data_IF_028026333170
#
_entry.id   IF_028026333170
#
_cell.length_a   1.000
_cell.length_b   1.000
_cell.length_c   1.000
_cell.angle_alpha   90.00
_cell.angle_beta   90.00
_cell.angle_gamma   90.00
#
_symmetry.space_group_name_H-M   'P 1'
#
loop_
_entity.id
_entity.type
_entity.pdbx_description
1 polymer ?
#
# COMPACT_ATOMS: atom_id res chain seq x y z
N UNK A 1 -42.52 7.81 -24.61
CA UNK A 1 -42.16 7.94 -23.29
C UNK A 1 -42.49 6.37 -23.32
N UNK A 2 -41.53 5.64 -23.32
CA UNK A 2 -41.08 4.02 -23.75
C UNK A 2 -40.38 4.02 -21.92
N UNK A 3 -40.93 2.42 -21.28
CA UNK A 3 -40.32 2.13 -19.80
C UNK A 3 -39.10 1.73 -20.25
N UNK A 4 -38.52 2.12 -19.49
CA UNK A 4 -36.71 1.48 -19.55
C UNK A 4 -37.23 0.21 -18.70
N UNK A 5 -36.42 -0.79 -19.44
CA UNK A 5 -36.27 -2.32 -18.98
C UNK A 5 -34.86 -2.20 -18.12
N UNK A 6 -35.46 -2.61 -16.54
CA UNK A 6 -34.67 -2.45 -15.81
C UNK A 6 -34.74 -4.15 -15.36
N UNK A 7 -34.24 -4.82 -15.86
CA UNK A 7 -33.92 -6.57 -15.94
C UNK A 7 -33.18 -7.04 -14.58
N UNK A 8 -34.36 -7.14 -13.76
CA UNK A 8 -34.05 -8.01 -12.32
C UNK A 8 -33.48 -8.90 -12.34
N UNK A 9 -32.22 -9.19 -12.71
CA UNK A 9 -31.94 -10.90 -12.19
C UNK A 9 -32.64 -11.56 -10.88
N UNK A 10 -33.70 -11.64 -11.10
CA UNK A 10 -34.40 -12.51 -9.89
C UNK A 10 -33.53 -13.98 -10.35
N UNK A 11 -32.95 -13.91 -8.81
CA UNK A 11 -32.55 -15.51 -8.48
C UNK A 11 -33.74 -16.28 -8.37
N UNK A 12 -34.58 -17.05 -9.42
CA UNK A 12 -35.61 -18.22 -8.93
C UNK A 12 -35.47 -19.20 -7.72
N UNK A 13 -36.40 -18.54 -6.67
CA UNK A 13 -36.49 -19.46 -5.49
C UNK A 13 -37.33 -20.85 -5.46
N UNK A 14 -37.19 -21.28 -6.83
CA UNK A 14 -38.10 -22.80 -6.72
C UNK A 14 -37.28 -23.80 -6.84
N UNK A 15 -35.93 -23.76 -6.43
CA UNK A 15 -34.61 -24.67 -6.19
C UNK A 15 -34.22 -24.69 -4.86
N UNK A 16 -35.08 -25.32 -4.00
CA UNK A 16 -34.72 -25.33 -2.82
C UNK A 16 -33.87 -26.94 -2.48
N UNK A 17 -33.33 -27.57 -3.54
CA UNK A 17 -32.14 -28.14 -3.22
C UNK A 17 -31.20 -27.02 -3.59
N UNK A 18 -30.40 -26.99 -2.22
CA UNK A 18 -28.83 -26.37 -2.21
C UNK A 18 -28.04 -27.27 -2.68
N UNK A 19 -27.62 -27.88 -3.91
CA UNK A 19 -26.58 -28.37 -3.89
C UNK A 19 -25.42 -27.33 -3.79
N UNK A 20 -25.04 -27.83 -2.78
CA UNK A 20 -23.88 -26.82 -2.06
C UNK A 20 -23.11 -27.52 -3.01
N UNK A 21 -22.83 -26.22 -4.27
CA UNK A 21 -21.34 -27.03 -5.20
C UNK A 21 -20.18 -26.76 -4.15
N UNK A 22 -19.40 -28.53 -4.30
CA UNK A 22 -18.21 -28.48 -3.81
C UNK A 22 -17.11 -27.52 -4.43
N UNK A 23 -16.66 -26.53 -3.66
CA UNK A 23 -15.82 -25.46 -4.34
C UNK A 23 -14.38 -26.84 -3.93
N UNK A 24 -13.60 -26.03 -5.00
CA UNK A 24 -12.50 -26.71 -5.09
C UNK A 24 -11.36 -26.77 -4.31
N UNK A 25 -11.95 -25.32 -3.57
CA UNK A 25 -10.80 -24.98 -1.85
C UNK A 25 -11.92 -24.16 -1.18
N UNK A 26 -11.67 -24.73 0.20
CA UNK A 26 -12.55 -24.58 1.28
C UNK A 26 -11.89 -22.64 1.71
N UNK A 27 -10.85 -22.21 1.86
CA UNK A 27 -10.52 -20.64 1.48
C UNK A 27 -9.08 -20.43 0.63
N UNK A 28 -9.40 -19.16 -0.40
CA UNK A 28 -8.75 -18.71 -1.14
C UNK A 28 -7.70 -17.62 -0.31
N UNK A 29 -7.16 -17.15 -0.01
CA UNK A 29 -6.18 -15.61 0.46
C UNK A 29 -5.26 -15.14 -1.41
N UNK A 30 -6.24 -14.20 -1.30
CA UNK A 30 -4.86 -13.13 -1.91
C UNK A 30 -4.39 -12.12 -1.85
N UNK A 31 -3.04 -12.50 -2.33
CA UNK A 31 -2.20 -11.82 -1.86
C UNK A 31 -1.12 -12.30 -0.67
N UNK A 32 0.11 -12.72 -0.85
CA UNK A 32 1.76 -13.04 -0.32
C UNK A 32 2.47 -12.03 0.56
N UNK A 33 1.56 -10.87 0.60
CA UNK A 33 2.09 -9.93 1.82
C UNK A 33 2.12 -10.21 3.12
N UNK A 34 2.28 -9.49 4.31
CA UNK A 34 2.36 -9.49 5.58
C UNK A 34 0.90 -10.50 6.10
N UNK A 35 -0.13 -9.70 5.44
CA UNK A 35 -1.86 -9.72 6.01
C UNK A 35 -1.81 -10.82 5.40
N UNK A 36 -1.60 -11.56 4.11
CA UNK A 36 -1.92 -12.71 3.43
C UNK A 36 -1.15 -14.08 4.54
N UNK A 37 -0.12 -13.93 4.86
CA UNK A 37 0.57 -15.10 5.28
C UNK A 37 0.03 -14.96 7.35
N UNK A 38 -0.53 -13.81 7.82
CA UNK A 38 -0.91 -14.02 8.64
C UNK A 38 -2.25 -14.73 8.62
N UNK A 39 -3.13 -14.38 7.75
CA UNK A 39 -4.38 -14.56 7.49
C UNK A 39 -4.66 -16.29 6.99
N UNK A 40 -3.01 -16.60 6.79
CA UNK A 40 -3.03 -18.41 6.35
C UNK A 40 -2.65 -19.21 7.14
N UNK A 41 -1.75 -18.26 7.92
CA UNK A 41 -1.23 -19.32 9.32
C UNK A 41 -2.56 -19.36 10.44
N UNK A 42 -3.64 -18.44 10.51
CA UNK A 42 -4.28 -18.67 11.85
C UNK A 42 -5.28 -19.73 10.72
N UNK A 43 -6.06 -19.36 9.20
CA UNK A 43 -6.47 -20.32 8.60
C UNK A 43 -6.32 -21.80 8.55
N UNK A 44 -5.05 -21.98 8.24
CA UNK A 44 -4.20 -23.62 8.58
C UNK A 44 -4.83 -24.02 9.69
N UNK A 45 -4.19 -23.46 11.13
CA UNK A 45 -4.38 -24.16 12.02
C UNK A 45 -5.81 -23.88 12.78
N UNK A 46 -6.49 -23.14 12.11
CA UNK A 46 -8.23 -23.77 11.82
C UNK A 46 -8.58 -24.98 11.10
N UNK A 47 -7.53 -25.67 10.57
CA UNK A 47 -8.09 -26.59 9.31
C UNK A 47 -8.92 -26.58 8.43
N UNK A 48 -8.68 -25.07 8.00
CA UNK A 48 -9.32 -24.76 6.47
C UNK A 48 -8.55 -24.60 5.53
N UNK A 49 -7.83 -25.41 5.28
CA UNK A 49 -6.57 -25.61 4.13
C UNK A 49 -6.33 -24.40 2.94
N UNK A 50 -6.10 -23.27 3.58
CA UNK A 50 -5.97 -22.05 2.89
C UNK A 50 -5.20 -22.52 1.87
N UNK A 51 -5.18 -22.00 0.49
CA UNK A 51 -4.70 -21.43 -0.68
C UNK A 51 -4.10 -20.30 -0.93
N UNK A 52 -2.62 -19.84 -0.44
CA UNK A 52 -2.32 -18.35 -0.73
C UNK A 52 -2.07 -18.40 -2.43
N UNK A 53 -2.76 -17.22 -2.97
CA UNK A 53 -2.36 -16.68 -4.13
C UNK A 53 -1.65 -15.44 -4.61
N UNK A 54 -0.27 -15.90 -4.72
CA UNK A 54 0.20 -13.93 -4.97
C UNK A 54 1.24 -14.31 -6.10
N UNK A 55 1.36 -13.37 -6.59
CA UNK A 55 2.75 -12.61 -7.72
C UNK A 55 3.84 -12.97 -6.90
N UNK A 56 3.96 -11.61 -5.39
CA UNK A 56 4.99 -11.53 -4.85
C UNK A 56 4.84 -11.37 -3.35
N UNK A 57 6.07 -11.24 -2.79
CA UNK A 57 5.50 -10.49 -1.51
C UNK A 57 5.11 -9.15 -1.01
N UNK A 58 4.43 -8.53 -2.22
CA UNK A 58 4.05 -7.29 -1.97
C UNK A 58 4.82 -6.20 -1.93
N UNK A 59 4.94 -5.15 -1.04
CA UNK A 59 5.64 -4.14 -1.21
C UNK A 59 6.78 -4.36 -0.40
N UNK A 60 7.07 -5.02 0.46
CA UNK A 60 8.08 -5.26 1.22
C UNK A 60 9.59 -5.76 0.37
N UNK A 61 9.41 -6.41 -0.94
CA UNK A 61 10.44 -6.76 -1.28
C UNK A 61 11.10 -5.59 -1.77
N UNK A 62 10.39 -4.34 -1.91
CA UNK A 62 11.11 -2.96 -2.55
C UNK A 62 11.90 -2.38 -1.13
N UNK A 63 11.40 -3.13 0.37
CA UNK A 63 11.98 -2.31 1.45
C UNK A 63 13.27 -2.77 1.88
N UNK A 64 14.77 -2.09 2.63
CA UNK A 64 15.05 -3.23 2.60
C UNK A 64 15.35 -3.46 4.23
N UNK A 65 14.79 -2.66 5.12
CA UNK A 65 15.12 -2.97 6.86
C UNK A 65 13.67 -2.59 7.24
N UNK A 66 13.03 -3.78 8.00
CA UNK A 66 12.14 -3.52 8.75
C UNK A 66 12.29 -3.33 10.64
N UNK A 67 12.00 -2.13 10.82
CA UNK A 67 12.45 -1.41 12.36
C UNK A 67 11.10 -1.76 13.12
N UNK A 68 10.30 -1.47 12.50
CA UNK A 68 8.90 -0.98 13.86
C UNK A 68 8.02 -2.74 13.47
N UNK A 69 8.71 -4.10 13.88
CA UNK A 69 7.46 -5.05 13.90
C UNK A 69 8.36 -5.44 14.98
N UNK A 70 7.20 -5.92 16.00
CA UNK A 70 7.90 -6.08 17.24
C UNK A 70 8.24 -7.67 17.41
N UNK A 71 9.07 -8.02 17.98
CA UNK A 71 10.02 -9.33 18.06
C UNK A 71 11.42 -9.08 17.30
N UNK A 72 12.10 -7.89 16.53
CA UNK A 72 13.26 -7.60 15.80
C UNK A 72 13.59 -6.79 16.27
N UNK A 73 14.27 -6.80 17.75
CA UNK A 73 15.25 -5.72 18.73
C UNK A 73 15.88 -5.06 17.93
N UNK A 74 16.57 -5.84 16.25
CA UNK A 74 17.57 -5.31 15.76
C UNK A 74 17.18 -4.82 14.47
N UNK A 75 15.76 -4.70 14.28
CA UNK A 75 15.65 -4.65 12.66
C UNK A 75 15.18 -6.12 11.87
N UNK A 76 15.00 -6.05 10.99
CA UNK A 76 15.28 -7.06 10.19
C UNK A 76 14.87 -6.84 8.86
N UNK A 77 15.80 -7.43 7.92
CA UNK A 77 15.43 -7.41 6.16
C UNK A 77 13.79 -7.97 6.28
N UNK A 78 13.63 -7.11 5.10
CA UNK A 78 12.32 -7.00 4.86
C UNK A 78 11.74 -8.62 4.09
N UNK A 79 12.69 -8.88 3.22
CA UNK A 79 12.10 -9.96 2.52
C UNK A 79 12.85 -11.43 3.08
N UNK A 80 13.43 -11.59 4.25
CA UNK A 80 13.50 -12.48 5.23
C UNK A 80 12.42 -12.36 5.80
N UNK A 81 11.90 -11.58 6.36
CA UNK A 81 10.77 -11.35 7.30
C UNK A 81 9.63 -11.74 6.65
N UNK A 82 9.11 -11.78 5.42
CA UNK A 82 7.64 -12.17 4.68
C UNK A 82 8.25 -13.80 4.31
N UNK A 83 9.42 -13.83 3.99
CA UNK A 83 9.53 -15.46 3.76
C UNK A 83 9.59 -16.22 5.12
N UNK A 84 9.78 -15.67 6.30
CA UNK A 84 9.77 -16.63 7.47
C UNK A 84 7.94 -16.61 8.03
N UNK A 85 7.26 -15.44 7.35
CA UNK A 85 5.88 -15.72 7.41
C UNK A 85 4.94 -16.79 6.59
N UNK A 86 5.84 -16.70 5.22
CA UNK A 86 5.59 -18.00 4.53
C UNK A 86 5.77 -19.55 5.60
N UNK A 87 6.90 -19.38 5.60
CA UNK A 87 7.33 -20.51 6.12
C UNK A 87 6.91 -21.29 7.47
N UNK A 88 6.27 -20.08 8.06
CA UNK A 88 5.29 -20.41 9.30
C UNK A 88 3.81 -20.98 8.97
N UNK A 89 3.62 -20.08 7.91
CA UNK A 89 1.80 -20.41 7.13
C UNK A 89 2.37 -21.54 6.27
N UNK A 90 2.99 -22.43 5.84
CA UNK A 90 3.47 -23.99 5.44
C UNK A 90 3.55 -24.83 6.49
N UNK A 91 3.94 -24.39 6.93
CA UNK A 91 4.41 -25.27 8.64
C UNK A 91 2.96 -25.87 9.08
N UNK A 92 1.83 -24.80 9.53
CA UNK A 92 0.80 -25.22 9.58
C UNK A 92 -0.19 -25.60 8.26
N UNK A 93 0.15 -26.06 6.85
CA UNK A 93 -0.21 -26.69 6.10
C UNK A 93 -1.11 -25.74 4.96
N UNK A 94 -1.01 -24.32 5.02
CA UNK A 94 -0.74 -23.58 4.17
C UNK A 94 -0.33 -23.86 2.40
N UNK A 95 -1.30 -24.18 1.28
CA UNK A 95 -0.50 -24.14 0.33
C UNK A 95 -0.34 -22.58 -0.40
N UNK A 96 0.57 -22.52 -1.06
CA UNK A 96 1.13 -21.49 -2.10
C UNK A 96 0.86 -21.56 -3.07
N UNK A 97 0.12 -20.79 -4.19
CA UNK A 97 0.57 -20.61 -5.79
C UNK A 97 1.08 -19.43 -5.94
N UNK A 98 2.07 -19.18 -6.46
CA UNK A 98 3.09 -18.10 -7.32
C UNK A 98 2.26 -17.79 -8.24
N UNK A 99 1.60 -16.83 -8.50
CA UNK A 99 0.70 -16.24 -9.93
C UNK A 99 -0.26 -15.35 -9.50
N UNK A 100 -0.24 -14.07 -10.63
CA UNK A 100 -1.24 -13.02 -10.33
C UNK A 100 -2.25 -13.91 -10.46
N UNK A 101 -3.56 -12.63 -10.20
CA UNK A 101 -4.90 -12.69 -10.00
C UNK A 101 -5.17 -12.02 -10.76
N UNK A 102 -6.25 -12.35 -11.89
CA UNK A 102 -6.78 -11.05 -12.78
C UNK A 102 -8.21 -10.36 -12.25
N UNK A 103 -8.93 -11.65 -11.92
CA UNK A 103 -10.10 -11.13 -11.20
C UNK A 103 -10.81 -12.14 -10.17
N UNK A 104 -11.48 -11.36 -9.52
CA UNK A 104 -12.57 -12.30 -8.96
C UNK A 104 -14.27 -12.44 -9.13
N UNK A 105 -14.73 -12.78 -9.20
CA UNK A 105 -16.31 -13.39 -9.10
C UNK A 105 -16.92 -13.36 -7.88
N UNK A 106 -17.82 -12.22 -7.13
CA UNK A 106 -17.96 -12.70 -5.68
C UNK A 106 -20.26 -12.85 -6.00
N UNK A 107 -20.09 -12.79 -7.06
CA UNK A 107 -21.70 -12.63 -7.43
C UNK A 107 -22.51 -14.07 -6.83
N UNK A 108 -21.83 -15.19 -7.36
CA UNK A 108 -22.49 -15.91 -6.62
C UNK A 108 -21.57 -17.31 -5.64
N UNK A 109 -21.93 -18.52 -5.20
CA UNK A 109 -20.97 -19.28 -4.42
C UNK A 109 -20.96 -20.61 -5.49
N UNK A 110 -20.45 -21.40 -5.40
CA UNK A 110 -18.73 -21.00 -5.09
C UNK A 110 -18.22 -19.95 -6.05
N UNK A 111 -17.51 -18.85 -5.14
CA UNK A 111 -16.87 -17.90 -5.67
C UNK A 111 -15.84 -18.42 -6.54
N UNK A 112 -15.12 -17.49 -7.83
CA UNK A 112 -14.63 -17.67 -8.75
C UNK A 112 -13.11 -16.34 -8.87
N UNK A 113 -12.10 -17.20 -8.88
CA UNK A 113 -10.74 -16.89 -8.75
C UNK A 113 -9.98 -16.96 -10.14
N UNK A 114 -9.94 -16.45 -10.71
CA UNK A 114 -9.71 -16.15 -12.00
C UNK A 114 -7.87 -16.20 -11.99
N UNK A 115 -6.84 -16.89 -12.51
CA UNK A 115 -5.26 -16.75 -12.09
C UNK A 115 -4.91 -15.71 -13.45
N UNK A 116 -3.69 -15.70 -13.56
CA UNK A 116 -3.13 -15.08 -14.75
C UNK A 116 -2.85 -16.16 -15.82
N UNK A 117 -2.00 -16.75 -15.29
CA UNK A 117 -1.94 -18.72 -15.55
C UNK A 117 -3.27 -18.98 -16.63
N UNK A 118 -4.28 -18.25 -16.49
CA UNK A 118 -5.57 -18.95 -17.16
C UNK A 118 -6.18 -19.99 -16.35
N UNK A 119 -5.74 -20.48 -15.37
CA UNK A 119 -6.37 -21.50 -14.22
C UNK A 119 -7.45 -20.74 -13.66
N UNK A 120 -8.57 -21.21 -13.46
CA UNK A 120 -10.18 -20.81 -13.35
C UNK A 120 -10.24 -21.81 -11.55
N UNK A 121 -10.30 -21.23 -10.18
CA UNK A 121 -10.79 -22.17 -9.22
C UNK A 121 -11.76 -21.34 -8.52
N UNK A 122 -12.92 -22.71 -7.73
CA UNK A 122 -13.99 -22.40 -7.35
C UNK A 122 -13.28 -21.92 -5.54
N UNK A 123 -14.12 -21.02 -5.01
CA UNK A 123 -13.29 -21.41 -2.99
C UNK A 123 -15.10 -21.14 -2.71
N UNK A 124 -15.21 -21.29 -1.32
CA UNK A 124 -16.29 -21.42 -0.56
C UNK A 124 -16.15 -19.90 -0.15
N UNK A 125 -14.74 -19.33 0.67
CA UNK A 125 -14.37 -18.40 1.12
C UNK A 125 -13.41 -17.71 0.58
N UNK A 126 -13.36 -16.28 0.20
CA UNK A 126 -12.43 -15.41 -0.28
C UNK A 126 -11.56 -14.18 0.94
N UNK A 127 -10.67 -14.49 1.29
CA UNK A 127 -10.13 -13.40 2.11
C UNK A 127 -8.97 -12.69 0.46
N UNK A 128 -9.21 -11.25 0.32
CA UNK A 128 -8.41 -10.22 -0.05
C UNK A 128 -7.50 -9.46 0.88
N UNK A 129 -6.05 -9.85 0.64
CA UNK A 129 -5.05 -9.14 1.04
C UNK A 129 -4.15 -8.77 0.63
N UNK A 130 -4.33 -7.62 -0.60
CA UNK A 130 -3.76 -7.42 -2.45
C UNK A 130 -3.00 -6.17 -2.04
N UNK A 131 -3.09 -5.58 -0.56
CA UNK A 131 -1.96 -4.45 -0.06
C UNK A 131 -2.67 -3.28 -0.99
N UNK A 132 -1.58 -2.28 -1.63
CA UNK A 132 -1.94 -1.18 -1.92
C UNK A 132 -0.54 -0.84 -2.84
N UNK A 133 -0.34 -0.45 -3.84
CA UNK A 133 0.41 -0.07 -4.49
C UNK A 133 0.75 1.88 -4.31
N UNK A 134 2.17 2.37 -3.66
CA UNK A 134 2.00 3.92 -4.37
C UNK A 134 1.62 4.49 -5.62
N UNK A 135 1.38 5.65 -5.36
CA UNK A 135 1.00 6.58 -6.26
C UNK A 135 1.66 7.43 -6.86
N UNK A 136 3.16 7.02 -7.55
CA UNK A 136 4.38 7.62 -8.35
C UNK A 136 3.92 9.32 -8.55
N UNK A 137 4.93 10.02 -8.54
CA UNK A 137 4.88 10.98 -9.29
C UNK A 137 5.30 11.18 -10.80
N UNK A 138 6.16 9.96 -10.96
CA UNK A 138 7.06 10.12 -12.48
C UNK A 138 7.86 10.99 -12.40
N UNK A 139 8.44 11.27 -11.37
CA UNK A 139 9.81 12.55 -11.85
C UNK A 139 10.74 11.80 -11.61
N UNK A 140 11.83 12.52 -12.41
CA UNK A 140 13.26 12.00 -12.54
C UNK A 140 13.48 12.06 -11.29
N UNK A 141 14.28 11.02 -10.88
CA UNK A 141 15.72 10.95 -9.60
C UNK A 141 14.30 9.85 -8.24
N UNK A 142 13.10 9.62 -8.75
CA UNK A 142 12.31 9.23 -7.52
C UNK A 142 12.45 7.38 -7.29
N UNK A 143 12.26 6.87 -8.22
CA UNK A 143 12.88 5.54 -8.48
C UNK A 143 14.30 5.39 -8.15
N UNK A 144 15.32 6.13 -8.27
CA UNK A 144 16.64 5.88 -8.29
C UNK A 144 16.83 6.13 -6.78
N UNK A 145 15.90 6.82 -5.86
CA UNK A 145 16.46 7.45 -4.84
C UNK A 145 15.04 6.55 -4.12
N UNK A 146 14.70 6.14 -4.55
CA UNK A 146 13.34 4.95 -3.23
C UNK A 146 14.54 4.01 -2.20
N UNK A 147 13.88 4.66 -0.79
CA UNK A 147 14.97 4.01 0.32
C UNK A 147 16.29 4.61 0.63
N UNK A 148 16.98 6.00 -0.46
CA UNK A 148 17.99 6.67 -0.25
C UNK A 148 17.41 7.86 -0.18
N UNK A 149 16.12 8.44 0.80
CA UNK A 149 15.35 9.20 0.72
C UNK A 149 14.46 10.03 0.06
N UNK A 150 13.32 9.21 -1.30
CA UNK A 150 12.46 9.19 -1.48
C UNK A 150 11.60 7.99 -0.63
N UNK A 151 10.97 8.04 0.15
CA UNK A 151 9.77 7.38 0.73
C UNK A 151 8.66 7.54 0.71
N UNK A 152 7.89 6.31 0.68
CA UNK A 152 6.33 6.20 0.90
C UNK A 152 5.21 6.07 2.22
N UNK A 153 6.45 5.84 3.43
CA UNK A 153 5.38 5.54 4.29
C UNK A 153 6.05 6.39 5.45
N UNK A 154 5.38 7.56 5.68
CA UNK A 154 6.18 8.11 7.27
C UNK A 154 6.12 7.55 8.37
N UNK A 155 5.11 6.97 9.06
CA UNK A 155 5.34 6.26 9.90
C UNK A 155 6.35 4.66 9.75
N UNK A 156 6.80 4.14 8.59
CA UNK A 156 8.35 3.80 8.49
C UNK A 156 8.97 4.15 8.20
N UNK A 157 9.34 5.07 7.79
CA UNK A 157 10.94 5.61 7.19
C UNK A 157 10.66 7.21 8.17
N UNK A 158 9.86 7.93 8.51
CA UNK A 158 9.89 9.22 9.19
C UNK A 158 11.13 9.18 10.44
N UNK A 159 11.34 8.47 11.39
CA UNK A 159 12.07 8.35 12.58
C UNK A 159 14.07 8.48 12.03
N UNK A 160 14.41 8.05 10.80
CA UNK A 160 15.72 8.57 10.34
C UNK A 160 15.64 9.66 10.07
N UNK A 161 14.57 10.94 9.85
CA UNK A 161 14.72 12.29 9.98
C UNK A 161 14.36 12.93 11.03
N UNK A 162 14.49 12.46 11.75
CA UNK A 162 14.61 13.20 13.66
C UNK A 162 14.91 14.16 13.37
N UNK A 163 14.64 15.77 13.64
CA UNK A 163 15.72 16.75 14.03
C UNK A 163 15.71 17.42 12.40
N UNK A 164 15.59 16.94 11.51
CA UNK A 164 15.65 17.17 10.18
C UNK A 164 14.76 17.77 9.50
N UNK A 165 14.66 18.46 8.35
CA UNK A 165 13.96 18.88 7.37
C UNK A 165 13.32 17.98 6.47
N UNK A 166 12.10 17.64 6.04
CA UNK A 166 11.46 16.70 5.49
C UNK A 166 10.38 17.36 4.29
N UNK A 167 10.28 16.68 3.47
CA UNK A 167 9.26 17.35 2.02
C UNK A 167 7.90 16.11 1.95
N UNK A 168 6.81 16.94 2.20
CA UNK A 168 5.53 15.66 1.50
C UNK A 168 5.08 16.00 0.18
N UNK A 169 4.87 15.35 -0.55
CA UNK A 169 3.93 15.00 -1.68
C UNK A 169 2.82 14.69 -1.85
N UNK A 170 1.55 15.94 -2.30
CA UNK A 170 -0.01 15.87 -2.01
C UNK A 170 -0.88 16.78 -0.68
N UNK A 171 -1.87 16.22 -0.77
CA UNK A 171 -2.88 17.50 -0.37
C UNK A 171 -3.87 16.20 -0.21
N UNK A 172 -4.05 15.49 0.06
CA UNK A 172 -5.24 13.88 0.68
C UNK A 172 -4.99 13.75 2.24
N UNK A 173 -5.73 12.92 2.74
CA UNK A 173 -5.78 12.37 3.82
C UNK A 173 -4.09 12.21 4.46
N UNK A 174 -3.81 11.06 3.46
CA UNK A 174 -2.42 10.31 3.27
C UNK A 174 -1.28 11.80 3.51
N UNK A 175 -1.12 12.53 2.37
CA UNK A 175 0.04 13.13 2.79
C UNK A 175 -0.26 14.05 4.19
N UNK A 176 -1.38 14.32 5.04
CA UNK A 176 -1.68 15.17 5.78
C UNK A 176 -1.41 14.79 7.09
N UNK A 177 -1.72 12.82 6.53
CA UNK A 177 -1.46 11.96 8.01
C UNK A 177 0.17 12.02 7.93
N UNK A 178 0.82 12.08 7.29
CA UNK A 178 2.41 11.77 7.05
C UNK A 178 2.89 12.93 7.32
N UNK A 179 2.63 13.97 6.85
CA UNK A 179 3.31 15.44 7.56
C UNK A 179 3.28 16.09 8.93
N UNK A 180 1.61 15.27 9.41
CA UNK A 180 1.37 15.88 11.16
C UNK A 180 2.21 14.42 11.92
N UNK A 181 2.72 13.12 11.65
CA UNK A 181 3.14 12.45 11.83
C UNK A 181 5.03 12.50 12.05
N UNK A 182 4.91 13.28 10.50
CA UNK A 182 6.27 13.91 10.78
C UNK A 182 6.98 15.21 11.36
N UNK A 183 5.92 16.04 11.75
CA UNK A 183 6.25 17.22 12.58
C UNK A 183 6.22 16.86 14.04
N UNK A 184 6.47 15.57 14.70
CA UNK A 184 6.35 15.26 15.52
C UNK A 184 8.10 14.80 16.00
N UNK A 185 8.47 14.68 14.90
CA UNK A 185 10.09 13.75 15.10
C UNK A 185 11.11 14.84 14.08
N UNK A 186 10.74 15.02 13.32
CA UNK A 186 11.33 16.22 12.13
C UNK A 186 11.27 17.89 12.76
N UNK A 187 12.40 18.55 12.37
CA UNK A 187 12.75 20.06 12.85
C UNK A 187 11.35 20.83 11.61
N UNK A 188 11.01 20.32 10.91
CA UNK A 188 10.67 20.85 9.87
C UNK A 188 10.62 19.74 8.89
N UNK A 189 8.86 20.39 8.33
CA UNK A 189 8.29 19.51 6.94
C UNK A 189 7.64 20.50 5.76
N UNK A 190 7.86 20.51 5.06
CA UNK A 190 7.30 21.10 4.05
C UNK A 190 6.40 20.02 3.03
N UNK A 191 5.47 20.46 2.81
CA UNK A 191 4.33 20.19 1.81
C UNK A 191 3.88 20.88 0.27
N UNK A 192 4.31 19.79 -0.65
CA UNK A 192 4.27 20.61 -1.85
C UNK A 192 3.00 19.93 -2.63
N UNK A 193 1.84 21.03 -2.85
CA UNK A 193 0.52 20.57 -3.51
C UNK A 193 0.27 21.34 -4.65
N UNK A 194 -0.19 20.68 -5.80
CA UNK A 194 0.08 20.96 -6.90
C UNK A 194 -1.45 22.03 -7.01
N UNK A 195 -2.12 21.83 -6.28
CA UNK A 195 -3.52 22.95 -5.94
C UNK A 195 -3.37 23.83 -5.15
N UNK A 196 -4.57 24.97 -4.95
CA UNK A 196 -4.49 25.65 -4.00
C UNK A 196 -5.46 25.82 -2.69
N UNK A 197 -5.65 24.19 -2.70
CA UNK A 197 -6.16 23.67 -1.25
C UNK A 197 -6.46 22.20 -1.27
N UNK A 198 -6.03 22.06 0.00
CA UNK A 198 -5.76 20.50 0.55
C UNK A 198 -7.44 19.86 -0.01
N UNK A 199 -7.38 18.46 -0.26
CA UNK A 199 -8.41 17.87 -0.30
C UNK A 199 -8.75 16.54 0.83
N UNK A 200 -7.81 16.96 1.89
CA UNK A 200 -7.87 16.09 3.28
C UNK A 200 -9.30 16.24 3.76
N UNK A 201 -9.63 15.76 4.62
CA UNK A 201 -11.04 16.35 5.32
C UNK A 201 -10.52 17.82 6.31
N UNK A 202 -11.65 18.34 6.39
CA UNK A 202 -11.78 19.84 7.23
C UNK A 202 -10.77 19.71 8.38
N UNK A 203 -11.09 18.86 9.14
CA UNK A 203 -10.42 18.39 10.17
C UNK A 203 -8.94 18.22 10.28
N UNK A 204 -8.41 17.37 9.73
CA UNK A 204 -7.28 17.32 9.16
C UNK A 204 -6.13 18.57 8.66
N UNK A 205 -6.83 19.05 7.60
CA UNK A 205 -6.67 20.36 7.31
C UNK A 205 -6.46 21.53 7.90
N UNK A 206 -7.07 21.79 9.08
CA UNK A 206 -6.92 22.36 9.46
C UNK A 206 -6.08 22.22 10.76
N UNK A 207 -5.77 21.23 11.42
CA UNK A 207 -4.26 20.91 11.94
C UNK A 207 -3.26 20.86 11.45
N UNK A 208 -2.91 20.65 9.90
CA UNK A 208 -1.91 21.19 9.74
C UNK A 208 -1.96 22.42 9.30
N UNK A 209 -2.63 23.15 8.87
CA UNK A 209 -2.42 24.88 8.69
C UNK A 209 -1.95 25.36 10.02
N UNK A 210 -2.11 24.97 11.15
CA UNK A 210 -2.07 25.78 12.55
C UNK A 210 -0.36 25.19 12.72
N UNK A 211 -0.32 24.11 12.53
CA UNK A 211 1.05 23.31 12.85
C UNK A 211 2.28 24.15 12.36
N UNK A 212 3.13 24.48 13.77
CA UNK A 212 4.24 25.70 13.32
C UNK A 212 5.38 25.39 12.42
N UNK A 213 5.35 23.55 12.39
CA UNK A 213 6.88 22.99 11.89
C UNK A 213 6.20 22.91 10.91
N UNK A 214 5.12 23.04 9.91
CA UNK A 214 4.43 22.72 8.73
C UNK A 214 4.78 23.63 7.67
N UNK A 215 4.89 23.66 6.53
CA UNK A 215 4.89 25.39 5.38
C UNK A 215 3.96 24.36 4.21
N UNK A 216 3.27 25.11 4.04
CA UNK A 216 2.47 24.52 2.64
C UNK A 216 2.96 25.28 1.58
N UNK A 217 3.57 24.47 0.28
CA UNK A 217 3.96 25.11 -1.00
C UNK A 217 2.90 24.89 -1.86
N UNK A 218 1.50 25.64 -2.02
CA UNK A 218 0.80 25.61 -3.15
C UNK A 218 0.93 25.92 -4.39
N UNK A 219 -0.08 25.15 -5.32
CA UNK A 219 0.55 25.59 -6.51
C UNK A 219 1.58 25.14 -7.23
N UNK A 220 2.39 23.79 -6.40
CA UNK A 220 3.66 23.60 -6.57
C UNK A 220 3.84 22.28 -7.13
N UNK A 221 4.71 21.91 -8.08
CA UNK A 221 5.05 20.42 -8.30
C UNK A 221 6.08 20.04 -8.13
N UNK A 222 6.35 18.82 -7.74
CA UNK A 222 7.84 17.94 -7.73
C UNK A 222 8.29 18.18 -9.68
N UNK A 223 9.66 18.65 -9.81
CA UNK A 223 10.13 18.62 -11.37
C UNK A 223 11.10 17.22 -10.94
N UNK A 224 11.81 16.93 -9.94
CA UNK A 224 13.21 16.36 -10.23
C UNK A 224 13.56 16.16 -8.28
N UNK A 225 14.20 15.10 -8.47
CA UNK A 225 14.74 14.45 -7.16
C UNK A 225 16.23 14.41 -7.34
N UNK A 226 17.27 15.08 -6.35
CA UNK A 226 18.60 15.32 -7.13
C UNK A 226 19.11 14.78 -6.02
N UNK A 227 20.42 13.71 -6.41
CA UNK A 227 20.78 12.84 -5.48
C UNK A 227 22.00 13.86 -5.07
N UNK A 228 22.50 13.61 -3.56
CA UNK A 228 23.73 14.23 -3.54
C UNK A 228 25.25 13.36 -3.99
N UNK A 229 26.70 13.86 -3.74
CA UNK A 229 27.43 12.74 -3.92
C UNK A 229 27.64 11.58 -2.83
N UNK A 230 26.83 11.48 -1.65
CA UNK A 230 26.81 10.58 -1.12
C UNK A 230 25.81 9.08 -1.77
N UNK A 231 25.19 9.75 -2.83
CA UNK A 231 24.23 8.71 -3.44
C UNK A 231 22.43 8.90 -2.53
N UNK A 232 22.33 9.74 -1.62
CA UNK A 232 21.42 10.11 -0.90
C UNK A 232 20.68 11.23 -1.33
N UNK A 233 19.13 11.36 -1.30
CA UNK A 233 18.75 12.68 -1.42
C UNK A 233 19.63 13.58 -0.55
N UNK A 234 19.24 14.95 -1.40
CA UNK A 234 19.82 16.36 -1.10
C UNK A 234 19.06 17.30 -1.29
N UNK A 235 18.36 17.72 -2.27
CA UNK A 235 17.75 18.62 -3.18
C UNK A 235 16.42 18.06 -4.15
N UNK A 236 15.08 18.90 -3.82
CA UNK A 236 14.43 18.42 -4.52
C UNK A 236 13.80 19.65 -5.73
N UNK A 237 13.71 19.47 -6.80
CA UNK A 237 13.42 21.17 -7.61
C UNK A 237 11.96 20.59 -7.59
N UNK A 238 11.62 22.20 -7.48
CA UNK A 238 10.21 22.31 -7.38
C UNK A 238 9.76 23.16 -8.56
N UNK A 239 8.45 23.02 -9.35
CA UNK A 239 8.07 24.23 -9.93
C UNK A 239 6.57 24.79 -9.58
N UNK A 240 6.77 25.76 -9.41
CA UNK A 240 5.71 26.96 -8.93
C UNK A 240 5.25 28.06 -9.30
N UNK A 241 4.25 28.97 -9.88
CA UNK A 241 4.26 30.29 -10.90
C UNK A 241 4.71 29.99 -12.17
N UNK A 242 5.41 29.04 -12.77
CA UNK A 242 6.10 29.05 -13.70
C UNK A 242 7.62 29.19 -13.26
N UNK A 243 8.26 29.68 -12.12
CA UNK A 243 9.54 29.25 -11.37
C UNK A 243 9.87 28.18 -11.07
N UNK A 244 11.20 27.37 -11.19
CA UNK A 244 12.06 26.61 -11.02
C UNK A 244 12.55 27.20 -9.49
N UNK A 245 12.39 26.61 -8.27
CA UNK A 245 13.25 26.70 -7.14
C UNK A 245 13.63 25.09 -6.65
N UNK A 246 15.17 24.99 -6.22
CA UNK A 246 15.42 24.37 -5.55
C UNK A 246 15.33 23.98 -3.85
N UNK A 247 14.82 22.90 -3.09
CA UNK A 247 14.55 22.70 -1.82
C UNK A 247 15.68 21.67 -1.41
N UNK A 248 16.46 22.31 -0.23
CA UNK A 248 17.24 21.42 0.38
C UNK A 248 16.51 20.56 1.61
N UNK A 249 16.30 19.47 1.75
CA UNK A 249 15.97 18.37 2.27
C UNK A 249 16.57 17.42 2.27
N UNK A 250 16.36 16.77 3.53
CA UNK A 250 17.06 15.48 3.87
C UNK A 250 16.12 13.91 3.84
N UNK A 251 14.87 14.32 3.36
CA UNK A 251 13.88 13.17 2.89
C UNK A 251 12.48 13.37 2.40
N UNK A 252 11.83 12.81 1.28
CA UNK A 252 10.91 13.13 0.80
C UNK A 252 9.72 12.01 0.47
N UNK A 253 8.62 12.36 1.13
CA UNK A 253 7.42 11.33 1.20
C UNK A 253 6.53 11.34 -0.01
N UNK A 254 6.34 11.08 -0.82
CA UNK A 254 5.13 10.85 -2.08
C UNK A 254 3.96 9.97 -1.61
#
# INVERSE_FOLDING_TARGET
>A
VGPTNASSLQCSADQLTVRILEADRKLVIVGGGPAGFSAATYAARADLEPLVVARDFGQLEGTSTVDNYPGFPEGIDAVDMVQRFEKQAKRFGAQIKWCGIERVDLTCRPFKVYCEDGEVMTSSAIIIATGASPRWLGAPGEKELLSKGVHTCATCDGYQYKDRHTLVVGGGDTAVEQALFLARVCSRVTIVHRGSSLRASKAMAARVMRHPKILMLWNTVVEEFIKGDDGLLKEVSVLSMGSTTTLQVDGAFV
#
